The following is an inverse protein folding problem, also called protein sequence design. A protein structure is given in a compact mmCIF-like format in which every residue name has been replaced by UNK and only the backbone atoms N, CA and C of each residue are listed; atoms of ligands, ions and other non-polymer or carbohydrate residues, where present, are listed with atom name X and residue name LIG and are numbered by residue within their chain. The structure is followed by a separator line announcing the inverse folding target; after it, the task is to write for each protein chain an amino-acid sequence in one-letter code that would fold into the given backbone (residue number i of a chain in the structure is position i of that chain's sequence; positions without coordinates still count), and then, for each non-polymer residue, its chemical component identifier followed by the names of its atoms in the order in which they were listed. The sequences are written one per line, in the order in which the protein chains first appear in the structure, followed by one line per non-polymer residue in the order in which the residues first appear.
data_IF_385769555141
#
_entry.id   IF_385769555141
#
_cell.length_a   1.000
_cell.length_b   1.000
_cell.length_c   1.000
_cell.angle_alpha   90.00
_cell.angle_beta   90.00
_cell.angle_gamma   90.00
#
_symmetry.space_group_name_H-M   'P 1'
#
loop_
_entity.id
_entity.type
_entity.pdbx_description
1 polymer ?
#
# COMPACT_ATOMS: atom_id res chain seq x y z
N UNK A 1 11.53 -7.39 20.21
CA UNK A 1 11.77 -6.05 19.69
C UNK A 1 10.86 -4.94 20.90
N UNK A 2 11.05 -3.90 20.87
CA UNK A 2 10.20 -2.58 22.00
C UNK A 2 8.95 -2.29 21.29
N UNK A 3 7.84 -2.98 22.06
CA UNK A 3 6.56 -2.39 21.52
C UNK A 3 6.30 -1.06 21.27
N UNK A 4 5.70 -1.08 20.12
CA UNK A 4 5.26 0.29 19.79
C UNK A 4 3.87 0.87 20.60
N UNK A 5 4.34 1.68 20.60
CA UNK A 5 3.05 2.83 21.80
C UNK A 5 3.35 3.94 21.91
N UNK A 6 2.14 4.69 22.15
CA UNK A 6 2.24 6.40 22.14
C UNK A 6 4.01 6.70 22.79
N UNK A 7 4.07 8.14 22.17
CA UNK A 7 5.00 8.39 22.33
C UNK A 7 6.66 7.60 21.91
N UNK A 8 6.52 6.53 21.02
CA UNK A 8 7.62 5.72 20.19
C UNK A 8 7.46 5.77 19.00
N UNK A 9 6.01 5.45 18.18
CA UNK A 9 6.07 5.73 16.72
C UNK A 9 4.53 5.35 16.52
N UNK A 10 4.14 5.24 17.59
CA UNK A 10 2.27 5.10 17.49
C UNK A 10 1.45 6.30 18.06
N UNK A 11 1.20 6.72 17.61
CA UNK A 11 0.02 7.68 18.17
C UNK A 11 -1.32 7.23 18.90
N UNK A 12 -1.81 7.83 19.55
CA UNK A 12 -3.22 7.52 20.02
C UNK A 12 -4.59 7.93 19.14
N UNK A 13 -4.49 8.21 17.97
CA UNK A 13 -5.07 8.98 17.21
C UNK A 13 -5.97 8.05 16.47
N UNK A 14 -7.07 7.99 16.26
CA UNK A 14 -8.26 7.12 15.43
C UNK A 14 -8.39 7.53 13.86
N UNK A 15 -8.93 6.97 13.24
CA UNK A 15 -9.21 7.70 12.11
C UNK A 15 -9.63 8.79 11.90
N UNK A 16 -10.60 8.61 12.57
CA UNK A 16 -11.81 10.22 12.40
C UNK A 16 -10.35 11.30 13.34
N UNK A 17 -9.36 11.02 13.66
CA UNK A 17 -8.33 12.23 14.45
C UNK A 17 -7.04 12.18 13.48
N UNK A 18 -7.28 11.44 12.33
CA UNK A 18 -5.92 11.34 11.84
C UNK A 18 -5.19 10.21 11.09
N UNK A 19 -5.49 9.34 11.73
CA UNK A 19 -4.44 8.01 11.92
C UNK A 19 -4.99 7.41 10.44
N UNK A 20 -4.04 6.80 10.02
CA UNK A 20 -4.26 6.10 8.40
C UNK A 20 -4.66 4.74 8.66
N UNK A 21 -5.39 3.67 7.44
CA UNK A 21 -5.32 2.65 7.72
C UNK A 21 -4.25 1.53 8.10
N UNK A 22 -3.65 1.85 6.83
CA UNK A 22 -2.08 0.97 6.68
C UNK A 22 -1.18 2.02 6.37
N UNK A 23 0.20 1.55 6.51
CA UNK A 23 1.30 2.11 6.53
C UNK A 23 2.31 0.86 5.72
N UNK A 24 2.85 1.30 4.31
CA UNK A 24 3.86 0.32 4.03
C UNK A 24 5.37 0.97 4.25
N UNK A 25 6.15 0.95 5.00
CA UNK A 25 7.49 0.82 5.94
C UNK A 25 8.69 1.06 5.24
N UNK A 26 9.26 2.52 5.25
CA UNK A 26 10.58 2.05 4.44
C UNK A 26 10.92 1.53 3.03
N UNK A 27 9.71 1.69 2.43
CA UNK A 27 9.40 1.35 0.71
C UNK A 27 10.64 2.01 -0.18
N UNK A 28 11.62 1.14 -1.15
CA UNK A 28 12.15 1.37 -2.16
C UNK A 28 10.96 1.76 -3.18
N UNK A 29 10.70 3.12 -3.76
CA UNK A 29 9.31 3.15 -4.19
C UNK A 29 10.48 3.55 -5.92
N UNK A 30 9.43 3.30 -6.90
CA UNK A 30 10.31 3.12 -8.41
C UNK A 30 8.86 3.45 -8.97
N UNK A 31 9.16 4.73 -9.57
CA UNK A 31 7.59 5.10 -10.71
C UNK A 31 8.40 6.16 -11.88
N UNK A 32 7.29 6.47 -12.32
CA UNK A 32 7.53 7.18 -13.55
C UNK A 32 8.54 8.65 -13.35
N UNK A 33 8.41 9.06 -12.02
CA UNK A 33 8.93 10.56 -11.60
C UNK A 33 9.91 10.17 -11.15
N UNK A 34 10.97 8.98 -10.67
CA UNK A 34 12.26 8.75 -10.13
C UNK A 34 12.41 7.35 -9.28
N UNK A 35 13.20 7.44 -8.15
CA UNK A 35 13.65 6.65 -7.05
C UNK A 35 13.58 7.40 -5.89
N UNK A 36 12.40 6.41 -4.76
CA UNK A 36 12.53 7.86 -3.62
C UNK A 36 12.08 6.32 -2.12
N UNK A 37 12.66 6.73 -1.06
CA UNK A 37 12.93 5.51 -0.11
C UNK A 37 12.10 6.61 0.61
N UNK A 38 10.73 6.02 1.44
CA UNK A 38 9.57 6.68 1.96
C UNK A 38 8.27 5.70 2.77
N UNK A 39 7.43 5.96 3.15
CA UNK A 39 6.44 5.41 4.18
C UNK A 39 5.35 5.58 2.92
N UNK A 40 4.07 4.74 2.94
CA UNK A 40 3.28 5.21 2.19
C UNK A 40 2.21 4.69 2.59
N UNK A 41 1.17 5.41 3.06
CA UNK A 41 -0.47 5.44 3.54
C UNK A 41 -1.17 4.94 2.65
N UNK A 42 -2.31 4.15 3.28
CA UNK A 42 -3.34 3.70 2.25
C UNK A 42 -4.10 4.44 3.59
N UNK A 43 -5.55 4.90 2.83
CA UNK A 43 -6.53 5.50 3.81
C UNK A 43 -8.22 5.10 2.81
N UNK A 44 -9.06 4.27 3.00
CA UNK A 44 -10.05 4.11 2.55
C UNK A 44 -9.73 3.48 0.88
N UNK A 45 -9.04 2.41 1.01
CA UNK A 45 -8.84 1.98 0.06
C UNK A 45 -7.77 2.76 -1.28
N UNK A 46 -7.33 3.60 -0.79
CA UNK A 46 -6.52 4.29 -1.86
C UNK A 46 -5.12 5.12 -1.33
N UNK A 47 -4.27 5.12 -2.15
CA UNK A 47 -3.06 5.93 -1.44
C UNK A 47 -3.38 7.01 -1.16
N UNK A 48 -3.10 7.71 0.48
CA UNK A 48 -3.47 8.40 0.83
C UNK A 48 -1.83 9.64 0.87
N UNK A 49 -0.39 9.04 1.30
CA UNK A 49 0.36 9.89 1.05
C UNK A 49 1.53 9.18 1.04
N UNK A 50 2.62 9.76 0.52
CA UNK A 50 3.91 9.15 0.47
C UNK A 50 4.64 9.97 1.24
N UNK A 51 5.55 9.78 2.75
CA UNK A 51 6.11 10.32 3.52
C UNK A 51 7.11 9.86 4.82
N UNK A 52 6.37 10.59 5.27
CA UNK A 52 7.21 10.10 7.15
C UNK A 52 6.09 9.37 7.48
N UNK A 53 5.91 7.92 8.18
CA UNK A 53 5.45 7.62 9.23
C UNK A 53 5.77 7.52 10.76
N UNK A 54 4.94 8.12 11.45
CA UNK A 54 4.80 7.92 12.97
C UNK A 54 4.10 8.67 13.89
N UNK A 55 4.68 9.28 15.02
CA UNK A 55 4.09 9.92 15.98
C UNK A 55 4.45 11.45 15.70
N UNK A 56 3.34 12.42 15.50
CA UNK A 56 3.92 14.13 15.12
C UNK A 56 4.29 14.22 16.44
N UNK A 57 3.38 13.77 17.77
CA UNK A 57 3.53 14.48 18.47
C UNK A 57 5.34 14.58 19.49
N UNK A 58 5.96 13.49 19.17
CA UNK A 58 6.98 13.18 19.46
C UNK A 58 7.90 13.21 18.31
N UNK A 59 8.04 12.90 17.05
CA UNK A 59 8.63 12.66 15.72
C UNK A 59 8.86 13.89 14.99
N UNK A 60 9.58 14.69 14.95
CA UNK A 60 10.03 15.91 14.01
C UNK A 60 10.01 14.89 12.21
N UNK A 61 9.09 15.87 11.15
CA UNK A 61 8.86 15.39 10.10
C UNK A 61 7.20 14.46 10.11
N UNK A 62 7.20 13.96 10.66
CA UNK A 62 5.95 13.10 10.44
C UNK A 62 4.73 13.79 9.99
N UNK A 63 4.47 13.01 9.09
CA UNK A 63 3.20 13.43 7.74
C UNK A 63 1.89 12.46 7.94
N UNK A 64 2.56 11.62 8.44
CA UNK A 64 1.45 10.07 8.00
C UNK A 64 1.48 9.59 9.64
N UNK A 65 0.20 9.61 10.12
CA UNK A 65 -0.37 8.97 11.62
C UNK A 65 -0.35 8.04 11.54
N UNK A 66 0.73 7.06 12.48
CA UNK A 66 0.29 5.63 13.06
C UNK A 66 -0.43 5.90 13.91
N UNK A 67 -1.86 5.06 14.30
CA UNK A 67 -2.80 4.96 15.28
C UNK A 67 -3.11 3.78 15.75
N UNK A 68 -3.67 3.19 17.02
CA UNK A 68 -3.77 1.77 17.21
C UNK A 68 -4.49 1.14 16.32
N UNK A 69 -5.42 1.46 15.61
CA UNK A 69 -5.88 0.90 14.26
C UNK A 69 -5.05 0.70 13.07
N UNK A 70 -3.85 1.23 13.11
CA UNK A 70 -3.47 1.10 11.96
C UNK A 70 -2.20 -0.32 11.50
N UNK A 71 -2.66 -0.66 10.79
CA UNK A 71 -1.49 -2.18 10.03
C UNK A 71 -0.42 -1.62 9.22
N UNK A 72 0.55 -1.81 9.95
CA UNK A 72 1.80 -2.07 9.39
C UNK A 72 2.21 -3.10 8.29
N UNK A 73 3.01 -2.48 7.25
CA UNK A 73 3.37 -3.57 6.28
C UNK A 73 5.20 -3.32 6.05
N UNK A 74 6.20 -4.40 6.99
CA UNK A 74 7.16 -3.60 6.52
C UNK A 74 7.69 -3.83 4.62
N UNK A 75 8.30 -2.85 4.43
CA UNK A 75 8.65 -2.60 2.94
C UNK A 75 10.41 -2.62 2.71
N UNK A 76 11.01 -2.90 3.92
CA UNK A 76 12.21 -2.93 4.21
C UNK A 76 12.68 -3.88 3.15
N UNK A 77 13.99 -3.81 2.54
CA UNK A 77 14.30 -4.85 1.39
C UNK A 77 13.77 -5.12 0.20
N UNK A 78 12.76 -4.29 0.36
CA UNK A 78 11.59 -4.64 -0.93
C UNK A 78 11.60 -3.21 -2.06
N UNK A 79 11.35 -3.38 -3.28
CA UNK A 79 10.60 -2.40 -4.11
C UNK A 79 9.30 -2.53 -4.16
N UNK A 80 8.86 -1.02 -4.28
CA UNK A 80 6.95 -0.58 -4.14
C UNK A 80 7.33 -0.23 -5.74
N UNK A 81 6.37 -0.70 -6.23
CA UNK A 81 5.87 0.03 -8.02
C UNK A 81 4.50 -0.20 -7.72
N UNK A 82 3.70 0.74 -8.75
CA UNK A 82 2.45 0.63 -9.28
C UNK A 82 2.02 -0.73 -9.77
N UNK A 83 1.15 -1.50 -9.49
CA UNK A 83 0.45 -2.44 -10.04
C UNK A 83 0.69 -3.09 -11.81
N UNK A 84 0.71 -3.82 -12.28
CA UNK A 84 0.53 -4.11 -13.64
C UNK A 84 -0.63 -3.90 -13.99
N UNK A 85 -0.72 -3.63 -15.00
CA UNK A 85 -2.13 -3.33 -16.03
C UNK A 85 -1.96 -4.50 -17.27
N UNK A 86 -3.31 -4.97 -17.12
CA UNK A 86 -3.15 -5.81 -18.16
C UNK A 86 -3.95 -5.32 -19.33
N UNK A 87 -3.95 -5.16 -20.63
CA UNK A 87 -4.93 -4.04 -20.68
C UNK A 87 -5.72 -5.10 -22.77
N UNK A 88 -5.51 -6.33 -22.10
CA UNK A 88 -6.28 -7.30 -23.17
C UNK A 88 -6.11 -8.60 -22.73
N UNK A 89 -7.40 -9.02 -22.29
CA UNK A 89 -7.48 -10.07 -21.22
C UNK A 89 -9.15 -10.65 -21.68
N UNK A 90 -9.26 -11.99 -21.54
CA UNK A 90 -10.29 -12.48 -21.93
C UNK A 90 -10.52 -13.38 -20.36
N UNK A 91 -11.97 -12.96 -19.35
CA UNK A 91 -11.70 -13.92 -18.62
C UNK A 91 -13.01 -14.85 -18.66
N UNK A 92 -11.50 -16.25 -18.38
CA UNK A 92 -11.73 -17.73 -19.39
C UNK A 92 -12.49 -18.21 -17.52
N UNK A 93 -11.43 -18.07 -16.44
CA UNK A 93 -11.46 -18.54 -15.02
C UNK A 93 -11.37 -17.63 -14.23
N UNK A 94 -11.64 -18.24 -12.96
CA UNK A 94 -11.22 -17.52 -11.85
C UNK A 94 -9.71 -17.35 -11.35
N UNK A 95 -8.48 -18.53 -11.32
CA UNK A 95 -7.95 -18.82 -11.05
C UNK A 95 -6.82 -17.86 -11.86
N UNK A 96 -6.83 -16.71 -13.00
CA UNK A 96 -6.59 -16.09 -13.27
C UNK A 96 -6.34 -14.94 -12.58
N UNK A 97 -7.04 -14.17 -11.49
CA UNK A 97 -6.32 -13.57 -10.37
C UNK A 97 -5.48 -13.57 -10.15
N UNK A 98 -5.82 -14.93 -9.52
CA UNK A 98 -4.54 -15.21 -8.46
C UNK A 98 -2.78 -15.60 -9.04
N UNK A 99 -3.09 -15.54 -10.40
CA UNK A 99 -1.65 -15.66 -10.87
C UNK A 99 -1.57 -14.15 -11.33
N UNK A 100 -2.18 -13.38 -11.74
CA UNK A 100 -2.21 -12.30 -12.36
C UNK A 100 -1.31 -11.29 -11.09
N UNK A 101 -2.18 -11.41 -10.00
CA UNK A 101 -1.75 -11.14 -8.29
C UNK A 101 -0.10 -11.59 -8.15
N UNK A 102 -0.17 -12.50 -8.09
CA UNK A 102 1.21 -13.22 -8.15
C UNK A 102 2.41 -12.98 -8.83
N UNK A 103 2.04 -12.15 -9.99
CA UNK A 103 2.61 -11.52 -11.40
C UNK A 103 2.65 -10.21 -11.28
N UNK A 104 1.96 -9.18 -10.04
CA UNK A 104 2.32 -8.21 -9.81
C UNK A 104 1.56 -7.27 -10.85
N UNK A 105 0.37 -8.03 -11.52
CA UNK A 105 -0.57 -7.41 -12.20
C UNK A 105 -2.20 -7.48 -11.18
N UNK A 106 -2.52 -5.88 -11.27
CA UNK A 106 -3.25 -5.95 -10.27
C UNK A 106 -4.59 -4.96 -10.94
N UNK A 107 -5.03 -4.88 -12.13
CA UNK A 107 -5.63 -4.32 -13.26
C UNK A 107 -5.94 -4.94 -14.08
N UNK A 108 -6.96 -5.92 -14.39
CA UNK A 108 -7.82 -6.35 -16.24
C UNK A 108 -8.54 -4.95 -16.83
N UNK A 109 -7.98 -5.19 -18.05
CA UNK A 109 -8.99 -4.60 -18.82
C UNK A 109 -9.57 -5.48 -20.03
N UNK A 110 -10.49 -5.92 -20.07
CA UNK A 110 -11.21 -6.71 -20.93
C UNK A 110 -12.48 -7.39 -21.38
N UNK A 111 -13.19 -8.30 -21.59
CA UNK A 111 -14.60 -8.82 -21.36
C UNK A 111 -14.70 -9.89 -22.68
N UNK A 112 -15.75 -10.13 -22.56
CA UNK A 112 -16.02 -11.35 -23.60
C UNK A 112 -15.64 -12.68 -22.89
N UNK A 113 -16.46 -13.36 -23.42
CA UNK A 113 -15.47 -14.88 -23.47
C UNK A 113 -14.34 -15.38 -23.85
N UNK A 114 -13.76 -14.90 -25.36
CA UNK A 114 -12.81 -14.94 -25.93
C UNK A 114 -12.85 -16.14 -26.72
N UNK A 115 -11.95 -17.47 -26.80
CA UNK A 115 -12.28 -18.43 -27.27
C UNK A 115 -12.95 -19.70 -26.47
N UNK A 116 -13.19 -19.35 -25.42
CA UNK A 116 -13.68 -19.88 -24.20
C UNK A 116 -15.52 -19.54 -24.26
N UNK A 117 -15.87 -20.77 -24.29
CA UNK A 117 -17.60 -20.44 -23.12
C UNK A 117 -17.61 -20.72 -22.52
N UNK A 118 -18.44 -19.77 -21.30
CA UNK A 118 -18.55 -19.82 -20.12
C UNK A 118 -19.05 -18.25 -19.36
#
# INVERSE_FOLDING_TARGET
GKVIRDGMGQSQASQAEGAVDTVITNALIIDHWGIVKADVAILDGRIHAIGKAGNPDVQPGVDIIIGPGTEIIAGEGKILTAGGIDSHIHFICPQQADEALASGVTTFVGGGTGPATG
#
